data_IF_752077423587
#
_entry.id   IF_752077423587
#
_cell.length_a   1.000
_cell.length_b   1.000
_cell.length_c   1.000
_cell.angle_alpha   90.00
_cell.angle_beta   90.00
_cell.angle_gamma   90.00
#
_symmetry.space_group_name_H-M   'P 1'
#
loop_
_entity.id
_entity.type
_entity.pdbx_description
1 polymer ?
#
# COMPACT_ATOMS: atom_id res chain seq x y z
N UNK A 1 9.66 -14.69 -7.70
CA UNK A 1 8.88 -13.63 -7.94
C UNK A 1 7.66 -13.21 -7.31
N UNK A 2 7.83 -11.97 -6.83
CA UNK A 2 6.75 -11.25 -5.48
C UNK A 2 5.63 -11.14 -5.93
N UNK A 3 4.69 -11.31 -5.38
CA UNK A 3 2.95 -11.04 -6.07
C UNK A 3 2.47 -9.61 -5.23
N UNK A 4 2.66 -8.34 -6.37
CA UNK A 4 2.44 -6.73 -5.68
C UNK A 4 1.11 -6.42 -6.01
N UNK A 5 0.82 -5.94 -5.16
CA UNK A 5 -0.50 -5.39 -4.88
C UNK A 5 -0.55 -3.68 -4.52
N UNK A 6 -0.88 -2.75 -5.43
CA UNK A 6 -0.97 -1.53 -4.86
C UNK A 6 -2.23 -0.68 -4.89
N UNK A 7 -2.42 -0.38 -3.96
CA UNK A 7 -4.00 0.19 -3.11
C UNK A 7 -3.94 1.66 -3.53
N UNK A 8 -4.70 2.58 -4.10
CA UNK A 8 -4.58 3.86 -4.66
C UNK A 8 -6.28 4.40 -4.45
N UNK A 9 -6.67 5.59 -4.37
CA UNK A 9 -7.74 5.83 -4.37
C UNK A 9 -7.89 7.51 -3.72
N UNK A 10 -8.94 8.29 -3.77
CA UNK A 10 -9.13 9.44 -3.02
C UNK A 10 -8.48 9.29 -1.54
N UNK A 11 -8.15 10.79 -1.39
CA UNK A 11 -8.09 11.06 0.61
C UNK A 11 -9.62 10.54 1.21
N UNK A 12 -8.79 9.68 1.94
CA UNK A 12 -10.46 9.69 2.51
C UNK A 12 -11.19 8.19 2.27
N UNK A 13 -11.05 7.88 1.41
CA UNK A 13 -11.76 6.59 1.53
C UNK A 13 -11.06 5.43 1.99
N UNK A 14 -10.30 4.94 2.57
CA UNK A 14 -9.81 3.87 3.40
C UNK A 14 -8.94 3.03 2.90
N UNK A 15 -8.01 3.38 2.10
CA UNK A 15 -7.24 2.90 1.72
C UNK A 15 -6.14 2.37 2.60
N UNK A 16 -5.39 3.04 3.49
CA UNK A 16 -4.55 2.56 4.53
C UNK A 16 -5.23 1.44 5.50
N UNK A 17 -7.14 1.64 4.92
CA UNK A 17 -7.16 -0.10 6.30
C UNK A 17 -7.47 -0.87 5.22
N UNK A 18 -7.84 -0.64 4.07
CA UNK A 18 -8.07 -1.92 3.17
C UNK A 18 -6.60 -2.72 2.94
N UNK A 19 -5.27 -1.88 2.71
CA UNK A 19 -3.94 -2.30 2.64
C UNK A 19 -3.71 -3.14 4.07
N UNK A 20 -4.27 -2.24 5.11
CA UNK A 20 -3.61 -3.24 6.48
C UNK A 20 -4.38 -4.90 6.74
N UNK A 21 -5.92 -4.63 6.42
CA UNK A 21 -6.32 -6.06 6.08
C UNK A 21 -6.07 -6.90 5.51
N UNK A 22 -5.84 -6.32 4.33
CA UNK A 22 -5.03 -7.02 3.18
C UNK A 22 -3.69 -7.89 3.40
N UNK A 23 -2.84 -7.12 4.41
CA UNK A 23 -1.73 -7.75 5.06
C UNK A 23 -1.97 -8.85 5.81
N UNK A 24 -2.47 -8.34 6.84
CA UNK A 24 -3.24 -9.45 7.56
C UNK A 24 -3.81 -10.97 6.88
N UNK A 25 -4.83 -10.52 5.82
CA UNK A 25 -5.38 -11.07 5.13
C UNK A 25 -4.58 -12.45 4.24
N UNK A 26 -3.72 -11.88 4.00
CA UNK A 26 -2.38 -12.29 2.97
C UNK A 26 -1.76 -13.06 3.82
N UNK A 27 -0.83 -12.57 5.16
CA UNK A 27 -0.57 -13.67 5.77
C UNK A 27 -0.92 -14.91 6.55
N UNK A 28 -2.82 -14.27 7.25
CA UNK A 28 -3.31 -15.64 7.88
C UNK A 28 -3.94 -16.68 6.63
N UNK A 29 -3.82 -16.16 5.17
CA UNK A 29 -4.10 -17.16 4.08
C UNK A 29 -2.96 -18.27 3.85
N UNK A 30 -1.64 -17.94 3.83
CA UNK A 30 -0.54 -18.34 3.08
C UNK A 30 0.41 -18.65 4.10
N UNK A 31 0.52 -17.87 5.54
CA UNK A 31 1.25 -18.78 6.63
C UNK A 31 2.44 -17.26 5.96
N UNK A 32 2.35 -16.55 5.31
CA UNK A 32 4.08 -16.26 4.39
C UNK A 32 4.27 -14.89 5.34
N UNK A 33 5.25 -14.68 5.22
CA UNK A 33 5.60 -12.85 5.79
C UNK A 33 4.83 -12.17 4.43
N UNK A 34 4.62 -10.71 4.61
CA UNK A 34 4.21 -10.15 3.84
C UNK A 34 4.38 -8.41 4.03
N UNK A 35 5.47 -7.83 2.99
CA UNK A 35 6.01 -6.82 2.80
C UNK A 35 4.90 -5.42 2.47
N UNK A 36 4.84 -4.99 3.49
CA UNK A 36 4.27 -3.56 3.82
C UNK A 36 4.94 -2.32 3.37
N UNK A 37 4.54 -1.62 2.67
CA UNK A 37 5.23 -0.71 2.10
C UNK A 37 4.10 0.90 1.84
N UNK A 38 4.41 1.78 3.23
CA UNK A 38 3.47 2.55 3.27
C UNK A 38 3.88 3.79 2.67
N UNK A 39 3.63 4.35 1.32
CA UNK A 39 4.37 4.93 0.15
C UNK A 39 3.41 6.77 0.33
N UNK A 40 2.44 6.75 1.18
CA UNK A 40 1.83 7.58 2.38
C UNK A 40 2.98 9.32 2.79
N UNK A 41 3.36 10.06 2.41
CA UNK A 41 4.33 10.87 3.39
C UNK A 41 3.42 10.95 4.66
N UNK A 42 2.38 10.90 5.34
CA UNK A 42 1.50 10.63 6.10
C UNK A 42 2.31 9.42 7.17
N UNK A 43 2.45 8.28 6.60
CA UNK A 43 3.33 7.23 7.05
C UNK A 43 1.77 6.30 8.15
N UNK A 44 0.57 6.54 7.86
CA UNK A 44 -0.42 5.89 8.36
C UNK A 44 -0.45 4.63 8.71
N UNK A 45 0.15 3.49 7.65
CA UNK A 45 -0.09 2.34 7.87
C UNK A 45 0.62 1.60 8.47
N UNK A 46 1.61 1.85 9.50
CA UNK A 46 2.18 1.66 10.95
C UNK A 46 1.06 1.80 11.58
N UNK A 47 0.41 2.72 12.15
CA UNK A 47 -0.86 2.75 13.22
C UNK A 47 -1.51 1.61 13.22
N UNK A 48 -2.29 1.61 11.98
CA UNK A 48 -3.02 0.83 11.44
C UNK A 48 -2.89 -1.21 11.61
N UNK A 49 -1.48 -1.11 10.99
CA UNK A 49 -0.62 -2.85 11.64
C UNK A 49 -0.36 -2.40 13.10
N UNK A 50 -1.09 -1.70 14.39
CA UNK A 50 0.03 -1.84 15.56
C UNK A 50 1.36 -1.50 15.72
N UNK A 51 2.58 -1.19 14.60
CA UNK A 51 3.48 -1.05 14.70
C UNK A 51 4.23 0.84 14.49
N UNK A 52 5.00 0.97 14.94
CA UNK A 52 5.74 2.27 15.05
C UNK A 52 7.07 2.30 14.47
N UNK A 53 6.99 2.88 12.88
CA UNK A 53 8.27 2.91 12.33
C UNK A 53 9.50 3.93 13.09
N UNK A 54 10.51 3.48 13.57
CA UNK A 54 11.82 4.60 14.33
C UNK A 54 11.74 5.91 13.61
N UNK A 55 12.25 5.07 11.87
CA UNK A 55 12.65 5.72 10.82
C UNK A 55 12.07 5.83 9.29
N UNK A 56 11.90 6.74 8.54
CA UNK A 56 11.28 6.26 7.36
C UNK A 56 12.51 6.27 6.40
N UNK A 57 12.46 5.91 5.10
CA UNK A 57 13.31 6.10 4.01
C UNK A 57 13.69 8.04 3.63
N UNK A 58 12.56 8.80 4.22
CA UNK A 58 12.66 10.27 3.57
C UNK A 58 13.88 10.14 5.26
N UNK A 59 13.64 10.34 5.86
CA UNK A 59 14.32 10.46 6.93
C UNK A 59 15.93 10.35 6.82
N UNK A 60 16.07 9.04 6.35
CA UNK A 60 17.14 8.39 5.91
C UNK A 60 18.45 9.19 4.83
N UNK A 61 17.25 9.09 3.63
CA UNK A 61 17.96 10.32 2.87
C UNK A 61 18.76 11.61 3.33
N UNK A 62 17.69 12.25 4.29
CA UNK A 62 17.62 13.56 4.48
C UNK A 62 19.24 13.92 5.44
N UNK A 63 19.51 12.31 6.61
CA UNK A 63 20.64 12.35 6.90
C UNK A 63 21.82 11.81 6.25
N UNK A 64 21.72 11.05 5.29
CA UNK A 64 22.72 10.85 4.16
C UNK A 64 23.03 12.01 3.43
N UNK A 65 21.97 12.79 2.87
CA UNK A 65 22.78 14.47 2.43
C UNK A 65 23.54 15.37 3.13
N UNK A 66 23.27 14.93 4.82
CA UNK A 66 24.07 15.90 5.32
C UNK A 66 25.30 15.34 5.76
N UNK A 67 25.61 14.10 5.86
CA UNK A 67 26.32 13.42 6.38
C UNK A 67 27.65 12.71 4.88
N UNK A 68 26.97 12.81 3.81
CA UNK A 68 27.92 12.75 2.69
C UNK A 68 29.16 12.28 2.85
N UNK A 69 29.75 12.84 3.47
CA UNK A 69 31.43 12.64 3.48
C UNK A 69 31.78 12.15 5.05
N UNK A 70 31.02 11.57 5.76
CA UNK A 70 30.82 11.02 7.09
C UNK A 70 30.66 9.07 6.84
N UNK A 71 30.95 8.82 5.61
CA UNK A 71 30.24 6.85 5.40
C UNK A 71 31.51 6.15 6.52
N UNK A 72 31.21 5.35 7.42
CA UNK A 72 32.13 4.39 8.17
C UNK A 72 33.55 4.02 6.96
N UNK A 73 34.53 3.90 7.49
CA UNK A 73 35.87 3.61 7.12
C UNK A 73 35.38 2.11 6.67
N UNK A 74 35.54 2.17 4.99
CA UNK A 74 36.30 0.93 4.58
C UNK A 74 34.75 0.30 3.92
N UNK A 75 33.48 1.43 3.96
CA UNK A 75 32.35 0.61 3.33
C UNK A 75 31.62 1.78 2.27
N UNK A 76 31.40 0.74 1.15
CA UNK A 76 30.85 1.96 0.14
C UNK A 76 29.50 2.58 0.44
N UNK A 77 29.19 3.74 -0.31
CA UNK A 77 27.73 4.27 0.57
C UNK A 77 26.71 3.73 -0.28
N UNK A 78 26.81 2.63 -1.47
CA UNK A 78 25.63 1.44 -1.66
C UNK A 78 25.59 0.72 -0.48
N UNK A 79 26.76 0.20 0.10
CA UNK A 79 26.74 -0.97 1.13
C UNK A 79 25.83 0.21 2.18
N UNK A 80 26.51 1.52 2.73
CA UNK A 80 26.11 1.61 4.15
C UNK A 80 24.33 1.99 3.24
N UNK A 81 24.13 2.77 2.81
CA UNK A 81 22.05 2.87 2.13
C UNK A 81 21.51 1.63 2.30
N UNK A 82 21.92 0.72 2.07
CA UNK A 82 21.09 -1.02 2.30
C UNK A 82 20.90 -1.17 3.73
N UNK A 83 22.30 -0.87 4.31
CA UNK A 83 22.03 -1.41 5.47
C UNK A 83 21.30 -0.49 6.17
N UNK A 84 21.40 1.20 6.44
CA UNK A 84 20.34 1.69 6.91
C UNK A 84 18.77 1.66 6.17
N UNK A 85 18.71 0.90 5.26
CA UNK A 85 17.62 0.63 4.78
C UNK A 85 16.57 -0.63 5.57
N UNK A 86 17.58 -1.52 5.39
CA UNK A 86 17.03 -2.65 6.31
C UNK A 86 16.55 -2.48 8.02
N UNK A 87 17.49 -1.26 8.49
CA UNK A 87 17.60 -0.88 9.45
C UNK A 87 15.99 -0.07 9.87
N UNK A 88 15.88 0.59 8.97
CA UNK A 88 14.70 1.16 8.99
C UNK A 88 12.75 0.21 8.34
N UNK A 89 13.28 -0.47 8.17
CA UNK A 89 12.04 -1.87 8.24
C UNK A 89 11.83 -2.35 9.54
N UNK A 90 10.42 -2.28 10.00
CA UNK A 90 10.21 -3.00 11.40
C UNK A 90 9.25 -4.48 11.44
N UNK A 91 9.55 -5.34 11.95
CA UNK A 91 9.39 -6.41 11.81
C UNK A 91 7.91 -6.04 12.85
N UNK A 92 7.10 -7.20 12.23
CA UNK A 92 5.44 -7.29 12.96
C UNK A 92 5.05 -8.54 12.78
N UNK A 93 4.47 -8.57 13.59
CA UNK A 93 3.32 -9.94 13.12
C UNK A 93 2.80 -10.38 12.21
N UNK A 94 3.78 -11.74 11.31
CA UNK A 94 3.26 -12.14 9.91
C UNK A 94 3.61 -10.86 8.72
N UNK A 95 3.89 -9.90 9.22
CA UNK A 95 4.37 -8.39 8.01
C UNK A 95 5.87 -7.54 8.60
N UNK A 96 6.28 -7.20 7.30
CA UNK A 96 7.55 -6.03 7.66
C UNK A 96 7.35 -5.23 6.92
N UNK A 97 7.19 -4.33 7.93
CA UNK A 97 6.86 -2.76 7.07
C UNK A 97 7.76 -1.94 6.79
N UNK A 98 7.70 -1.18 6.00
CA UNK A 98 8.79 -0.03 5.46
C UNK A 98 8.03 1.38 5.39
N UNK A 99 8.02 2.13 5.20
CA UNK A 99 7.83 3.47 5.80
C UNK A 99 8.58 4.44 4.48
N UNK A 100 7.90 4.96 3.48
CA UNK A 100 8.65 5.77 2.54
C UNK A 100 8.96 7.24 3.40
N UNK A 101 7.79 7.86 4.15
CA UNK A 101 8.42 9.04 4.80
C UNK A 101 7.64 10.50 3.81
N UNK A 102 8.29 11.52 4.19
CA UNK A 102 8.39 12.91 3.21
C UNK A 102 9.21 12.41 2.47
N UNK A 103 9.38 13.21 1.06
CA UNK A 103 10.15 13.15 -0.10
C UNK A 103 10.99 15.06 0.05
N UNK A 104 10.93 15.61 1.28
CA UNK A 104 11.16 17.01 1.47
C UNK A 104 12.49 16.87 1.23
N UNK A 105 12.96 18.25 0.66
CA UNK A 105 14.25 19.10 0.45
C UNK A 105 14.03 19.52 -0.89
N UNK A 106 14.66 20.85 -1.17
CA UNK A 106 15.35 21.19 -2.65
C UNK A 106 16.79 20.27 -2.87
N UNK A 107 16.78 19.73 -4.38
CA UNK A 107 17.94 18.93 -4.70
C UNK A 107 17.63 18.01 -5.23
N UNK A 108 18.66 18.10 -6.59
CA UNK A 108 18.33 16.45 -8.02
C UNK A 108 19.05 15.30 -7.01
N UNK A 109 18.52 14.57 -6.55
CA UNK A 109 19.51 13.71 -5.62
C UNK A 109 19.07 12.31 -6.69
N UNK A 110 19.28 12.21 -7.42
CA UNK A 110 19.33 11.22 -8.09
C UNK A 110 20.44 9.79 -7.74
N UNK A 111 21.13 10.32 -7.89
CA UNK A 111 22.19 9.08 -7.02
C UNK A 111 21.70 8.08 -6.02
N UNK A 112 21.54 8.79 -5.05
CA UNK A 112 20.77 8.19 -3.78
C UNK A 112 19.23 7.70 -3.85
N UNK A 113 17.99 8.52 -4.80
CA UNK A 113 17.21 7.78 -5.30
C UNK A 113 17.38 6.88 -6.01
N UNK A 114 18.30 6.32 -6.78
CA UNK A 114 18.55 5.44 -7.57
C UNK A 114 18.99 4.15 -6.57
N UNK A 115 19.72 4.27 -5.83
CA UNK A 115 20.04 3.53 -5.10
C UNK A 115 19.05 3.15 -3.76
N UNK A 116 18.29 3.45 -3.38
CA UNK A 116 16.80 3.77 -2.73
C UNK A 116 15.81 2.48 -3.19
N UNK A 117 15.86 3.10 -4.40
CA UNK A 117 14.72 2.43 -5.49
C UNK A 117 15.43 1.08 -5.50
N UNK A 118 16.64 0.57 -6.25
CA UNK A 118 16.90 -0.63 -6.60
C UNK A 118 16.83 -1.10 -5.00
N UNK A 119 17.09 -1.22 -4.17
CA UNK A 119 17.03 -1.72 -2.87
C UNK A 119 15.96 -1.86 -2.48
N UNK A 120 14.40 -1.32 -2.87
CA UNK A 120 13.27 -1.46 -2.72
C UNK A 120 12.65 -2.45 -3.61
N UNK A 121 13.22 -2.61 -4.91
CA UNK A 121 12.88 -3.52 -5.70
C UNK A 121 13.14 -4.68 -5.40
N UNK A 122 14.73 -5.15 -4.92
CA UNK A 122 15.47 -5.90 -4.55
C UNK A 122 14.56 -6.64 -3.36
N UNK A 123 14.29 -5.98 -2.44
CA UNK A 123 14.36 -6.64 -1.13
C UNK A 123 12.31 -6.81 -1.15
N UNK A 124 11.23 -6.07 -2.39
CA UNK A 124 10.26 -6.70 -2.48
C UNK A 124 10.15 -7.74 -2.82
N UNK A 125 11.59 -8.28 -3.91
CA UNK A 125 11.69 -9.91 -4.49
C UNK A 125 11.89 -10.63 -3.78
N UNK A 126 12.43 -10.29 -2.25
CA UNK A 126 12.60 -11.30 -0.96
C UNK A 126 11.26 -11.69 -0.39
N UNK A 127 9.85 -11.23 -1.06
CA UNK A 127 8.85 -11.88 -0.19
C UNK A 127 7.67 -12.10 -1.04
N UNK A 128 7.02 -13.38 -1.05
CA UNK A 128 5.99 -14.09 -1.79
C UNK A 128 5.02 -12.61 -2.47
N UNK A 129 4.39 -12.14 -1.51
CA UNK A 129 3.24 -10.83 -1.18
C UNK A 129 3.92 -9.38 -0.72
N UNK A 130 3.62 -8.53 -1.53
CA UNK A 130 3.98 -7.53 -1.05
C UNK A 130 2.84 -6.26 -1.27
N UNK A 131 1.94 -5.38 -0.34
CA UNK A 131 0.91 -4.65 -0.39
C UNK A 131 1.67 -3.27 -0.40
N UNK A 132 1.66 -2.23 -1.06
CA UNK A 132 1.79 -0.76 -1.24
C UNK A 132 0.63 -0.02 -1.14
N UNK A 133 0.55 1.10 0.02
CA UNK A 133 -0.53 1.69 0.28
C UNK A 133 0.64 2.95 -0.30
N UNK A 134 -0.83 3.75 -1.27
CA UNK A 134 -0.29 4.89 -1.93
C UNK A 134 -1.21 6.01 -1.03
N UNK A 135 -0.15 7.13 -1.14
CA UNK A 135 -0.62 8.50 -1.31
C UNK A 135 -2.38 8.64 -2.08
N UNK A 136 -3.10 9.82 -1.48
CA UNK A 136 -3.88 10.05 -2.49
C UNK A 136 -3.65 10.60 -4.13
N UNK A 137 -3.83 9.47 -4.91
CA UNK A 137 -3.93 9.83 -6.70
C UNK A 137 -2.91 8.80 -7.09
N UNK A 138 -2.30 9.12 -8.03
CA UNK A 138 -0.77 7.92 -8.62
C UNK A 138 0.63 8.44 -9.18
N UNK A 139 0.69 9.97 -8.16
CA UNK A 139 1.90 10.20 -8.81
C UNK A 139 3.04 9.70 -8.17
N UNK A 140 3.14 8.90 -6.80
CA UNK A 140 4.21 8.40 -6.41
C UNK A 140 4.45 6.98 -7.06
N UNK A 141 3.47 6.26 -7.99
CA UNK A 141 3.65 5.12 -8.42
C UNK A 141 4.60 5.25 -9.36
N UNK A 142 4.16 6.23 -10.25
CA UNK A 142 5.37 6.78 -11.38
C UNK A 142 6.46 6.48 -11.44
N UNK A 143 6.85 7.31 -10.11
CA UNK A 143 8.27 8.24 -9.63
C UNK A 143 8.98 7.47 -9.25
N UNK A 144 8.87 6.79 -8.20
CA UNK A 144 8.86 5.84 -7.00
C UNK A 144 8.95 4.28 -7.04
N UNK A 145 8.10 3.77 -6.95
CA UNK A 145 7.88 2.52 -6.55
C UNK A 145 8.22 1.57 -7.71
N UNK A 146 7.35 0.45 -8.49
CA UNK A 146 7.46 -0.49 -9.07
C UNK A 146 6.62 0.46 -10.69
N UNK A 147 7.47 0.06 -11.92
CA UNK A 147 6.75 -0.10 -13.44
C UNK A 147 5.92 -1.56 -13.64
N UNK A 148 5.93 -2.23 -12.57
CA UNK A 148 5.33 -3.60 -12.94
C UNK A 148 4.03 -3.66 -11.61
N UNK A 149 2.98 -4.27 -11.41
CA UNK A 149 2.07 -4.62 -10.61
C UNK A 149 1.19 -6.07 -10.71
N UNK A 150 1.02 -6.97 -10.37
CA UNK A 150 -0.07 -8.05 -10.58
C UNK A 150 -1.22 -7.37 -10.16
N UNK A 151 -1.59 -6.82 -9.54
CA UNK A 151 -2.83 -6.20 -8.93
C UNK A 151 -3.24 -4.50 -8.52
N UNK A 152 -3.84 -3.67 -9.01
CA UNK A 152 -3.77 -2.45 -8.56
C UNK A 152 -5.54 -2.54 -8.46
N UNK A 153 -5.11 -2.88 -6.80
CA UNK A 153 -6.51 -2.09 -6.30
C UNK A 153 -7.32 -0.49 -6.10
N UNK A 154 -8.04 -0.33 -6.51
CA UNK A 154 -8.51 1.07 -6.53
C UNK A 154 -9.89 1.21 -5.84
N UNK A 155 -9.59 1.58 -4.87
CA UNK A 155 -10.25 2.39 -3.13
C UNK A 155 -11.16 2.80 -3.63
N UNK A 156 -12.47 3.12 -3.77
CA UNK A 156 -13.70 4.41 -3.94
C UNK A 156 -14.80 3.84 -2.36
N UNK A 157 -15.32 5.42 -1.99
CA UNK A 157 -16.13 5.23 -1.37
C UNK A 157 -17.62 4.82 -2.73
N UNK A 158 -18.46 4.69 -1.84
CA UNK A 158 -20.33 4.50 -2.71
C UNK A 158 -20.79 5.60 -3.13
N UNK A 159 -20.13 6.85 -3.33
CA UNK A 159 -20.59 8.10 -4.17
C UNK A 159 -20.55 7.96 -5.47
N UNK A 160 -21.07 8.72 -6.80
CA UNK A 160 -20.76 8.57 -8.28
C UNK A 160 -19.58 9.48 -8.17
N UNK A 161 -18.73 10.42 -7.18
CA UNK A 161 -17.82 11.08 -7.37
C UNK A 161 -16.88 10.22 -7.04
N UNK A 162 -16.66 9.26 -5.88
CA UNK A 162 -15.64 8.56 -5.76
C UNK A 162 -15.28 7.69 -7.23
N UNK A 163 -16.50 7.03 -7.32
CA UNK A 163 -16.35 6.18 -9.02
C UNK A 163 -15.83 6.58 -9.98
N UNK A 164 -16.05 8.00 -10.03
CA UNK A 164 -15.47 8.71 -11.42
C UNK A 164 -14.34 9.39 -10.90
N UNK A 165 -13.76 9.12 -9.91
CA UNK A 165 -12.22 9.33 -9.21
C UNK A 165 -11.63 7.78 -9.40
N UNK A 166 -11.93 6.89 -9.45
CA UNK A 166 -11.80 5.77 -9.45
C UNK A 166 -11.62 5.73 -11.72
N UNK A 167 -12.05 5.69 -12.32
CA UNK A 167 -12.09 6.13 -13.65
C UNK A 167 -10.89 6.85 -14.22
N UNK A 168 -11.07 8.19 -13.65
CA UNK A 168 -9.66 9.15 -13.86
C UNK A 168 -8.35 7.94 -13.47
N UNK A 169 -8.23 7.30 -12.55
CA UNK A 169 -7.11 7.10 -11.69
C UNK A 169 -6.84 5.81 -12.92
N UNK A 170 -7.65 4.68 -13.64
CA UNK A 170 -7.13 4.18 -14.76
C UNK A 170 -6.97 4.31 -15.80
N UNK A 171 -7.44 5.72 -16.34
CA UNK A 171 -7.16 6.17 -17.27
C UNK A 171 -5.39 6.76 -16.99
N UNK A 172 -5.06 7.54 -15.83
CA UNK A 172 -3.52 7.87 -15.53
C UNK A 172 -2.61 6.64 -15.38
N UNK A 173 -3.48 5.76 -14.67
CA UNK A 173 -2.14 4.74 -15.05
C UNK A 173 -1.68 3.80 -16.43
N UNK A 174 -2.84 3.90 -17.12
CA UNK A 174 -2.87 3.76 -18.65
C UNK A 174 -1.39 4.99 -19.18
N UNK A 175 -2.03 6.11 -18.88
CA UNK A 175 -0.84 6.87 -19.71
C UNK A 175 0.09 6.76 -19.16
N UNK A 176 0.44 7.06 -18.01
CA UNK A 176 2.00 6.70 -17.32
C UNK A 176 2.61 5.71 -17.48
N UNK A 177 1.61 4.42 -18.14
CA UNK A 177 2.43 3.26 -19.34
C UNK A 177 2.93 2.26 -17.86
N UNK A 178 2.18 2.45 -16.53
CA UNK A 178 2.05 0.96 -15.74
C UNK A 178 2.08 -0.05 -16.03
N UNK A 179 2.47 -0.95 -16.01
CA UNK A 179 2.15 -2.00 -16.40
C UNK A 179 0.96 -3.26 -15.30
N UNK A 180 -0.52 -3.50 -15.40
CA UNK A 180 -1.11 -3.69 -14.40
C UNK A 180 -1.66 -5.01 -15.11
N UNK A 181 -1.23 -6.14 -14.09
CA UNK A 181 -1.82 -7.31 -14.35
C UNK A 181 -3.66 -7.49 -14.14
N UNK A 182 -3.88 -7.26 -13.26
CA UNK A 182 -5.59 -6.83 -12.97
C UNK A 182 -5.49 -5.40 -11.96
N UNK A 183 -6.92 -4.99 -12.51
CA UNK A 183 -7.43 -4.09 -11.98
C UNK A 183 -8.72 -4.52 -10.98
N UNK A 184 -8.42 -4.45 -9.55
CA UNK A 184 -9.46 -4.33 -8.63
C UNK A 184 -10.38 -3.29 -8.18
N UNK A 185 -11.59 -2.56 -8.31
CA UNK A 185 -12.26 -2.49 -7.67
C UNK A 185 -12.77 -2.30 -6.40
N UNK A 186 -12.50 -1.44 -5.00
CA UNK A 186 -13.18 -1.96 -3.47
C UNK A 186 -14.04 -0.72 -3.52
N UNK A 187 -15.38 -1.01 -3.40
CA UNK A 187 -16.10 0.11 -2.88
C UNK A 187 -15.86 -0.36 -1.51
N UNK A 188 -15.54 1.06 -0.58
CA UNK A 188 -15.78 1.01 1.13
C UNK A 188 -16.74 1.75 1.90
N UNK A 189 -16.75 0.70 2.77
CA UNK A 189 -18.20 1.76 3.77
C UNK A 189 -19.47 1.05 2.86
N UNK A 190 -19.77 0.87 2.15
CA UNK A 190 -21.15 0.04 1.92
C UNK A 190 -21.82 -0.37 2.78
N UNK A 191 -23.26 0.72 3.10
CA UNK A 191 -24.24 0.47 3.85
C UNK A 191 -25.41 -0.62 3.22
N UNK A 192 -26.25 -1.83 3.48
CA UNK A 192 -26.98 -2.37 2.96
C UNK A 192 -28.00 -1.36 2.08
N UNK A 193 -28.28 -0.64 1.90
CA UNK A 193 -29.65 -0.40 0.63
C UNK A 193 -28.64 0.35 -0.61
N UNK A 194 -27.01 0.16 -0.55
CA UNK A 194 -26.27 0.94 -1.39
C UNK A 194 -25.54 -0.22 -2.33
N UNK A 195 -25.61 -1.46 -2.17
CA UNK A 195 -25.12 -2.38 -2.91
C UNK A 195 -25.36 -2.09 -3.77
N UNK A 196 -26.68 -3.32 -4.17
CA UNK A 196 -27.17 -2.69 -5.85
C UNK A 196 -27.05 -1.64 -6.64
N UNK A 197 -26.92 -0.24 -6.03
CA UNK A 197 -26.36 0.87 -6.99
C UNK A 197 -24.63 0.54 -7.16
N UNK A 198 -24.16 0.04 -6.37
CA UNK A 198 -22.65 -0.34 -6.41
C UNK A 198 -22.21 -0.45 -7.32
N UNK A 199 -22.99 -2.28 -7.40
CA UNK A 199 -22.50 -3.22 -8.43
C UNK A 199 -22.89 -2.55 -10.06
N UNK A 200 -24.21 -2.35 -9.97
CA UNK A 200 -24.13 -1.81 -11.10
C UNK A 200 -23.62 -0.48 -11.88
N UNK A 201 -22.84 -0.18 -10.94
CA UNK A 201 -21.99 1.52 -10.98
C UNK A 201 -20.59 0.53 -11.68
N UNK A 202 -20.10 -0.34 -10.87
CA UNK A 202 -19.08 -1.03 -11.40
C UNK A 202 -19.16 -1.82 -12.28
N UNK A 203 -20.30 -2.60 -13.16
CA UNK A 203 -20.21 -3.35 -14.29
C UNK A 203 -19.79 -2.41 -15.67
N UNK A 204 -20.55 -1.02 -14.96
CA UNK A 204 -20.28 -0.24 -16.37
C UNK A 204 -18.64 0.09 -16.84
N UNK A 205 -17.56 0.46 -15.64
CA UNK A 205 -16.46 0.81 -15.54
C UNK A 205 -15.38 0.01 -16.34
N UNK A 206 -15.45 -0.98 -15.89
CA UNK A 206 -14.21 -2.30 -15.61
C UNK A 206 -14.17 -3.40 -16.17
N UNK A 207 -13.19 -3.85 -17.13
CA UNK A 207 -13.15 -5.34 -17.44
C UNK A 207 -12.63 -6.04 -16.60
N UNK A 208 -12.97 -5.48 -14.81
CA UNK A 208 -12.32 -6.52 -13.47
C UNK A 208 -13.20 -6.85 -12.82
N UNK A 209 -12.40 -7.50 -11.65
CA UNK A 209 -13.68 -7.66 -10.30
C UNK A 209 -13.81 -6.20 -9.90
N UNK A 210 -15.19 -6.32 -9.42
CA UNK A 210 -15.30 -5.31 -8.08
C UNK A 210 -15.94 -6.05 -7.35
N UNK A 211 -15.09 -5.57 -5.63
CA UNK A 211 -15.34 -5.46 -4.73
C UNK A 211 -16.69 -4.33 -3.61
N UNK A 212 -17.23 -5.17 -2.88
CA UNK A 212 -18.15 -4.59 -1.91
C UNK A 212 -17.58 -4.61 -0.61
N UNK A 213 -16.96 -3.71 0.50
CA UNK A 213 -16.29 -3.55 1.92
C UNK A 213 -17.67 -3.21 2.64
N UNK A 214 -18.41 -3.71 3.48
CA UNK A 214 -19.43 -3.37 3.90
C UNK A 214 -18.55 -2.29 5.23
N UNK A 215 -19.58 -1.11 5.38
CA UNK A 215 -18.95 -0.43 6.83
C UNK A 215 -19.20 -1.00 8.12
N UNK A 216 -18.39 -0.96 9.49
CA UNK A 216 -18.52 -1.76 10.51
C UNK A 216 -18.15 -0.73 11.24
N UNK A 217 -18.83 -0.83 12.80
CA UNK A 217 -18.95 0.28 13.70
C UNK A 217 -17.37 -0.10 14.71
N UNK A 218 -17.50 -1.40 14.43
CA UNK A 218 -16.09 -1.73 15.48
C UNK A 218 -15.03 -1.32 14.29
N UNK A 219 -14.87 -1.81 13.41
CA UNK A 219 -13.85 -1.08 12.67
C UNK A 219 -13.65 0.73 12.68
N UNK A 220 -15.09 1.37 13.16
CA UNK A 220 -14.48 2.94 12.60
C UNK A 220 -14.13 3.32 14.24
N UNK A 221 -14.51 2.31 14.99
CA UNK A 221 -14.05 2.37 16.63
C UNK A 221 -12.71 2.09 16.69
N UNK A 222 -11.67 1.04 16.22
CA UNK A 222 -10.83 0.90 16.39
C UNK A 222 -10.46 2.01 15.57
N UNK A 223 -10.41 2.60 14.49
CA UNK A 223 -10.02 4.09 14.18
C UNK A 223 -10.22 4.84 14.51
N UNK A 224 -10.68 5.27 15.38
CA UNK A 224 -11.22 6.65 16.27
C UNK A 224 -10.23 6.93 17.45
N UNK A 225 -10.17 4.68 17.88
CA UNK A 225 -9.15 5.03 19.26
C UNK A 225 -7.82 4.85 18.78
N UNK A 226 -7.57 4.84 17.53
CA UNK A 226 -5.91 4.91 17.09
C UNK A 226 -5.51 3.42 17.30
N UNK A 227 -6.35 2.14 17.46
CA UNK A 227 -5.74 1.03 17.83
C UNK A 227 -5.30 0.00 16.16
N UNK A 228 -4.98 -0.69 16.58
CA UNK A 228 -4.26 -1.31 15.59
C UNK A 228 -5.90 -2.26 14.65
N UNK A 229 -5.84 -2.49 13.27
CA UNK A 229 -6.75 -3.12 12.78
C UNK A 229 -6.25 -4.66 12.68
N UNK A 230 -5.66 -4.96 13.46
CA UNK A 230 -5.58 -6.18 13.45
C UNK A 230 -5.86 -6.99 14.60
N UNK A 231 -6.47 -5.93 15.34
CA UNK A 231 -7.32 -6.23 16.61
C UNK A 231 -9.03 -6.78 15.95
N UNK A 232 -9.31 -6.24 15.14
CA UNK A 232 -10.70 -6.72 14.59
C UNK A 232 -10.99 -8.06 14.13
N UNK A 233 -11.93 -8.31 15.09
CA UNK A 233 -12.20 -10.02 15.16
C UNK A 233 -12.93 -10.86 13.41
N UNK A 234 -12.13 -11.81 13.93
CA UNK A 234 -12.31 -12.63 12.73
C UNK A 234 -13.87 -12.67 11.93
N UNK A 235 -14.97 -13.13 12.93
CA UNK A 235 -15.71 -12.61 12.60
C UNK A 235 -16.75 -11.96 11.85
N UNK A 236 -15.84 -10.45 11.99
CA UNK A 236 -15.88 -8.72 11.55
C UNK A 236 -16.14 -9.05 9.89
N UNK A 237 -17.36 -8.41 9.60
CA UNK A 237 -17.93 -8.80 8.05
C UNK A 237 -17.47 -8.07 7.08
N UNK A 238 -16.40 -7.02 7.79
CA UNK A 238 -15.15 -6.28 6.66
C UNK A 238 -14.39 -6.96 6.63
N UNK A 239 -13.44 -7.61 8.09
CA UNK A 239 -12.28 -8.68 7.55
C UNK A 239 -12.70 -9.69 6.74
N UNK A 240 -14.03 -10.47 6.81
CA UNK A 240 -14.73 -11.57 5.80
C UNK A 240 -14.76 -11.07 4.67
N UNK A 241 -15.11 -10.09 4.22
CA UNK A 241 -15.13 -9.45 2.87
C UNK A 241 -13.78 -9.21 2.25
N UNK A 242 -12.60 -8.68 2.64
CA UNK A 242 -11.03 -8.51 2.59
C UNK A 242 -10.65 -9.56 2.35
N UNK A 243 -10.90 -10.78 3.25
CA UNK A 243 -10.24 -12.08 3.50
C UNK A 243 -10.88 -12.93 2.01
N UNK A 244 -12.18 -12.55 1.53
CA UNK A 244 -12.84 -13.19 0.13
C UNK A 244 -12.42 -12.34 -1.05
N UNK A 245 -11.95 -11.24 -0.84
CA UNK A 245 -11.16 -10.29 -1.76
C UNK A 245 -9.93 -11.25 -1.97
N UNK A 246 -9.26 -11.21 -0.73
CA UNK A 246 -7.91 -12.04 -0.99
C UNK A 246 -7.17 -13.17 -1.61
N UNK A 247 -8.56 -14.13 -1.26
CA UNK A 247 -8.63 -15.29 -1.80
C UNK A 247 -8.39 -15.05 -3.67
N UNK A 248 -9.33 -14.29 -3.80
CA UNK A 248 -9.47 -14.33 -5.36
C UNK A 248 -8.50 -13.39 -5.93
N UNK A 249 -8.00 -12.60 -5.19
CA UNK A 249 -6.70 -12.01 -6.27
C UNK A 249 -5.46 -12.83 -6.04
N UNK A 250 -5.54 -13.57 -5.50
CA UNK A 250 -3.95 -14.68 -6.03
C UNK A 250 -4.25 -15.56 -6.44
N UNK A 251 -5.40 -15.66 -7.61
CA UNK A 251 -5.75 -16.72 -7.91
C UNK A 251 -5.53 -15.92 -9.67
N UNK A 252 -5.34 -14.57 -10.21
CA UNK A 252 -5.17 -13.82 -10.70
C UNK A 252 -3.55 -14.43 -11.51
N UNK A 253 -3.21 -15.02 -11.30
CA UNK A 253 -1.59 -15.46 -11.65
C UNK A 253 -1.44 -16.53 -11.87
#
# INVERSE_FOLDING_TARGET
MSFRIAVVGKGGVGKTTISALLVRALHERTGKVVMAVDADPNSNLGEKLGVMPERTIGDLREKMLKSADDLPAGQSKQEYVEYQMRLATVEGDGFDLLSMGRPEGPGCYCYINNIMRTFLDEAMDDYDFVVIDNEAGMEHLSRRTTKSMDVLVAVSDPTKTGMETVGRLVSLAKEMKIEVGCLALVVNGVRGQQIPVVEQMAEGMIQCKAFTVPFSDDLANLNAEGRSLLELGESDHVFRAVKAMSDQLIHFV
#
